data_IF_668729556794
#
_entry.id   IF_668729556794
#
_cell.length_a   1.000
_cell.length_b   1.000
_cell.length_c   1.000
_cell.angle_alpha   90.00
_cell.angle_beta   90.00
_cell.angle_gamma   90.00
#
_symmetry.space_group_name_H-M   'P 1'
#
loop_
_entity.id
_entity.type
_entity.pdbx_description
1 polymer ?
#
# COMPACT_ATOMS: atom_id res chain seq x y z
N UNK A 1 29.58 97.40 2.85
CA UNK A 1 28.54 96.26 1.89
C UNK A 1 29.46 95.52 1.04
N UNK A 2 28.98 94.10 1.42
CA UNK A 2 30.31 93.03 1.04
C UNK A 2 29.24 92.38 0.40
N UNK A 3 30.39 91.82 -1.07
CA UNK A 3 29.90 90.95 -2.29
C UNK A 3 28.91 90.21 -2.64
N UNK A 4 29.22 90.60 -4.16
CA UNK A 4 29.26 89.52 -5.05
C UNK A 4 28.56 88.18 -4.70
N UNK A 5 27.78 88.00 -5.62
CA UNK A 5 27.05 86.32 -6.00
C UNK A 5 27.62 85.77 -7.50
N UNK A 6 28.16 84.75 -7.06
CA UNK A 6 28.83 83.68 -8.53
C UNK A 6 27.41 83.57 -9.16
N UNK A 7 27.18 83.19 -10.26
CA UNK A 7 26.26 81.87 -11.16
C UNK A 7 27.33 80.59 -11.11
N UNK A 8 26.44 79.89 -10.83
CA UNK A 8 27.20 78.62 -11.08
C UNK A 8 25.92 77.84 -11.93
N UNK A 9 26.32 76.80 -12.78
CA UNK A 9 25.63 75.85 -13.88
C UNK A 9 25.55 74.23 -12.65
N UNK A 10 24.32 74.22 -13.15
CA UNK A 10 23.97 72.70 -12.80
C UNK A 10 23.62 71.72 -14.01
N UNK A 11 24.26 71.19 -14.56
CA UNK A 11 24.22 69.73 -15.21
C UNK A 11 23.75 68.98 -15.03
N UNK A 12 21.89 68.52 -15.71
CA UNK A 12 21.21 67.49 -15.36
C UNK A 12 21.78 66.47 -16.35
N UNK A 13 22.36 65.67 -15.50
CA UNK A 13 22.68 64.28 -16.30
C UNK A 13 20.99 63.32 -16.02
N UNK A 14 21.11 62.36 -17.09
CA UNK A 14 19.37 61.74 -17.40
C UNK A 14 20.33 60.36 -16.50
N UNK A 15 19.22 59.31 -15.46
CA UNK A 15 19.64 58.79 -14.73
C UNK A 15 19.15 57.69 -15.92
N UNK A 16 19.76 56.63 -16.49
CA UNK A 16 19.34 55.65 -17.27
C UNK A 16 19.16 54.57 -16.35
N UNK A 17 17.69 54.24 -16.27
CA UNK A 17 16.88 53.13 -15.35
C UNK A 17 17.60 51.50 -16.23
N UNK A 18 18.91 50.82 -16.38
CA UNK A 18 18.92 49.68 -17.17
C UNK A 18 17.86 48.91 -15.86
N UNK A 19 16.76 48.23 -16.60
CA UNK A 19 15.89 46.92 -15.96
C UNK A 19 16.78 45.64 -16.28
N UNK A 20 17.40 44.98 -15.49
CA UNK A 20 18.09 44.00 -15.38
C UNK A 20 16.59 42.99 -15.25
N UNK A 21 16.30 42.57 -16.03
CA UNK A 21 15.48 41.37 -16.90
C UNK A 21 16.08 40.49 -16.10
N UNK A 22 16.18 39.75 -14.90
CA UNK A 22 17.00 38.57 -14.45
C UNK A 22 15.55 37.12 -15.13
N UNK A 23 16.08 36.37 -16.20
CA UNK A 23 15.66 34.91 -16.46
C UNK A 23 15.48 34.40 -16.33
N UNK A 24 14.65 34.11 -14.63
CA UNK A 24 14.61 33.02 -13.91
C UNK A 24 14.63 31.82 -14.53
N UNK A 25 16.02 31.02 -14.88
CA UNK A 25 15.51 29.85 -15.35
C UNK A 25 15.36 29.07 -14.09
N UNK A 26 14.25 28.54 -14.09
CA UNK A 26 12.76 28.00 -13.15
C UNK A 26 14.02 26.44 -13.44
N UNK A 27 15.26 25.63 -12.65
CA UNK A 27 15.93 24.75 -12.57
C UNK A 27 14.44 23.86 -11.67
N UNK A 28 13.54 23.70 -11.78
CA UNK A 28 12.72 22.36 -11.69
C UNK A 28 14.19 21.34 -10.99
N UNK A 29 14.46 21.61 -9.54
CA UNK A 29 15.11 20.70 -8.69
C UNK A 29 14.31 19.31 -9.00
N UNK A 30 14.79 18.45 -10.13
CA UNK A 30 14.40 17.18 -9.79
C UNK A 30 14.17 16.61 -8.31
N UNK A 31 13.17 16.70 -7.76
CA UNK A 31 13.53 16.37 -6.19
C UNK A 31 13.70 14.99 -6.06
N UNK A 32 15.54 14.94 -5.19
CA UNK A 32 15.97 13.81 -5.27
C UNK A 32 14.96 12.52 -4.66
N UNK A 33 14.75 11.66 -5.93
CA UNK A 33 13.89 10.68 -4.83
C UNK A 33 15.00 10.06 -3.43
N UNK A 34 14.66 9.64 -2.76
CA UNK A 34 15.33 8.81 -1.38
C UNK A 34 16.13 7.58 -1.70
N UNK A 35 17.01 7.44 -1.15
CA UNK A 35 18.16 7.02 -1.78
C UNK A 35 18.07 5.35 -1.91
N UNK A 36 17.33 4.45 -1.20
CA UNK A 36 16.68 3.42 -1.88
C UNK A 36 15.30 3.27 -2.32
N UNK A 37 15.29 4.29 -3.16
CA UNK A 37 13.52 4.30 -3.84
C UNK A 37 14.33 4.26 -5.08
N UNK A 38 13.86 2.89 -5.79
CA UNK A 38 13.79 2.34 -7.43
C UNK A 38 12.57 2.63 -7.93
N UNK A 39 12.91 3.29 -9.14
CA UNK A 39 11.96 3.02 -10.02
C UNK A 39 11.91 2.94 -11.69
N UNK A 40 11.32 2.29 -12.18
CA UNK A 40 11.10 1.18 -13.30
C UNK A 40 9.79 1.89 -14.13
N UNK A 41 10.19 1.50 -15.40
CA UNK A 41 9.31 2.10 -16.69
C UNK A 41 8.49 0.56 -16.81
N UNK A 42 7.05 0.85 -16.73
CA UNK A 42 6.45 -0.94 -16.60
C UNK A 42 6.33 -1.53 -17.88
N UNK A 43 6.73 -0.52 -19.02
CA UNK A 43 7.33 -1.25 -20.46
C UNK A 43 8.50 -2.04 -20.29
N UNK A 44 9.65 -2.03 -19.43
CA UNK A 44 10.59 -2.69 -19.18
C UNK A 44 10.76 -3.40 -18.18
N UNK A 45 9.25 -3.70 -17.58
CA UNK A 45 9.10 -4.28 -16.24
C UNK A 45 8.87 -6.00 -16.90
N UNK A 46 8.93 -7.04 -15.95
CA UNK A 46 9.03 -8.50 -16.20
C UNK A 46 7.53 -8.82 -16.61
N UNK A 47 7.69 -9.61 -17.10
CA UNK A 47 6.22 -10.53 -17.45
C UNK A 47 5.36 -10.69 -16.37
N UNK A 48 4.24 -10.44 -16.02
CA UNK A 48 3.44 -11.22 -15.09
C UNK A 48 3.36 -12.80 -14.96
N UNK A 49 3.55 -13.23 -13.48
CA UNK A 49 3.36 -14.88 -13.94
C UNK A 49 2.37 -15.53 -14.46
N UNK A 50 2.06 -16.70 -15.36
CA UNK A 50 0.62 -16.72 -15.85
C UNK A 50 0.22 -17.29 -14.45
N UNK A 51 -1.39 -17.36 -14.69
CA UNK A 51 -1.80 -17.85 -13.40
C UNK A 51 -1.96 -19.11 -13.43
N UNK A 52 -2.25 -19.91 -12.28
CA UNK A 52 -2.14 -21.58 -12.24
C UNK A 52 -3.73 -21.64 -12.54
N UNK A 53 -3.84 -23.18 -13.83
CA UNK A 53 -4.85 -23.30 -14.18
C UNK A 53 -5.75 -24.03 -13.45
N UNK A 54 -7.20 -23.67 -13.24
CA UNK A 54 -8.07 -24.53 -12.55
C UNK A 54 -8.32 -25.78 -12.88
N UNK A 55 -8.42 -26.94 -12.32
CA UNK A 55 -8.61 -28.14 -12.23
C UNK A 55 -10.58 -28.42 -12.29
N UNK A 56 -10.30 -29.32 -12.75
CA UNK A 56 -12.15 -29.88 -12.48
C UNK A 56 -12.80 -29.67 -11.08
N UNK A 57 -11.99 -30.01 -10.21
CA UNK A 57 -12.36 -29.88 -8.67
C UNK A 57 -11.62 -28.69 -7.75
N UNK A 58 -11.13 -27.10 -8.78
CA UNK A 58 -11.05 -25.87 -8.11
C UNK A 58 -12.02 -25.28 -8.21
N UNK A 59 -11.97 -23.85 -7.56
CA UNK A 59 -13.10 -23.20 -7.11
C UNK A 59 -13.15 -21.74 -7.71
N UNK A 60 -13.26 -22.06 -8.88
CA UNK A 60 -12.96 -20.69 -10.02
C UNK A 60 -13.82 -18.83 -9.76
N UNK A 61 -14.74 -19.32 -8.19
CA UNK A 61 -15.50 -18.28 -7.96
C UNK A 61 -14.86 -17.37 -7.03
N UNK A 62 -15.38 -16.00 -7.02
CA UNK A 62 -14.58 -14.80 -6.33
C UNK A 62 -15.77 -14.03 -5.67
N UNK A 63 -15.44 -13.25 -4.44
CA UNK A 63 -16.25 -12.69 -3.75
C UNK A 63 -15.27 -11.23 -3.12
N UNK A 64 -15.68 -9.92 -4.08
CA UNK A 64 -15.46 -8.66 -3.76
C UNK A 64 -16.17 -8.19 -2.80
N UNK A 65 -15.39 -7.66 -1.59
CA UNK A 65 -15.71 -6.70 -0.60
C UNK A 65 -15.49 -5.44 -1.29
N UNK A 66 -17.19 -4.23 -0.97
CA UNK A 66 -16.40 -2.87 -0.98
C UNK A 66 -16.41 -2.41 0.45
N UNK A 67 -15.25 -1.36 0.70
CA UNK A 67 -14.93 -0.92 1.80
C UNK A 67 -14.44 0.33 1.82
N UNK A 68 -14.62 0.80 0.10
CA UNK A 68 -14.08 2.31 -0.13
C UNK A 68 -13.19 2.18 -0.42
N UNK A 69 -12.20 3.65 0.18
CA UNK A 69 -11.11 3.94 0.13
C UNK A 69 -10.16 4.17 0.54
N UNK A 70 -10.37 4.47 1.76
CA UNK A 70 -10.18 5.32 3.24
C UNK A 70 -10.10 6.47 2.92
N UNK A 71 -11.38 7.31 2.45
CA UNK A 71 -11.76 8.42 2.73
C UNK A 71 -12.06 9.57 3.87
N UNK A 72 -12.17 8.82 4.77
CA UNK A 72 -12.29 9.09 6.42
C UNK A 72 -10.67 9.32 7.09
N UNK A 73 -9.79 8.68 6.02
CA UNK A 73 -8.32 9.06 6.33
C UNK A 73 -7.92 8.52 7.52
N UNK A 74 -8.54 7.29 7.96
CA UNK A 74 -8.12 6.32 8.91
C UNK A 74 -6.47 6.06 8.72
N UNK A 75 -5.00 6.74 9.13
CA UNK A 75 -4.13 6.56 9.65
C UNK A 75 -3.55 6.56 10.98
N UNK A 76 -2.60 5.58 11.52
CA UNK A 76 -2.30 5.28 12.47
C UNK A 76 -0.55 4.83 11.99
N UNK A 77 0.48 4.72 13.14
CA UNK A 77 2.01 4.07 12.92
C UNK A 77 1.45 2.92 14.09
N UNK A 78 0.37 1.83 14.44
CA UNK A 78 0.28 0.58 15.02
C UNK A 78 0.23 -0.96 13.98
N UNK A 79 0.46 -1.40 14.50
CA UNK A 79 -0.04 -2.96 13.80
C UNK A 79 -0.27 -3.91 14.98
N UNK A 80 -1.57 -4.77 15.00
CA UNK A 80 -2.49 -5.20 15.85
C UNK A 80 -2.08 -6.44 15.40
N UNK A 81 -0.69 -7.20 13.78
CA UNK A 81 -1.22 -8.37 14.03
C UNK A 81 0.17 -8.52 14.09
N UNK A 82 1.74 -7.99 13.79
CA UNK A 82 2.89 -8.12 14.13
C UNK A 82 3.26 -7.54 15.70
N UNK A 83 2.72 -6.60 15.95
CA UNK A 83 2.90 -6.62 17.38
C UNK A 83 1.74 -5.57 18.42
N UNK A 84 0.75 -6.60 18.81
CA UNK A 84 -0.41 -6.38 19.64
C UNK A 84 0.05 -5.81 20.36
N UNK A 85 -0.80 -4.47 21.08
CA UNK A 85 -0.37 -3.43 22.77
C UNK A 85 0.69 -2.51 22.08
N UNK A 86 1.11 -2.76 21.11
CA UNK A 86 2.25 -1.16 21.00
C UNK A 86 2.00 -0.15 20.13
N UNK A 87 1.90 0.68 21.15
CA UNK A 87 1.42 1.63 19.87
C UNK A 87 2.66 2.36 19.44
N UNK A 88 2.21 2.34 18.05
CA UNK A 88 3.29 3.24 17.75
C UNK A 88 4.25 2.02 17.01
N UNK A 89 3.87 1.00 17.16
CA UNK A 89 5.24 -0.68 17.03
C UNK A 89 5.25 -1.49 15.47
N UNK A 90 4.26 -0.24 14.41
CA UNK A 90 4.92 0.05 12.86
C UNK A 90 6.18 1.00 12.40
N UNK A 91 6.43 1.55 13.58
CA UNK A 91 7.46 3.16 13.11
C UNK A 91 7.15 3.54 11.37
N UNK A 92 5.96 2.90 10.71
CA UNK A 92 5.75 4.01 9.08
C UNK A 92 3.87 4.03 9.80
N UNK A 93 3.84 4.48 9.15
CA UNK A 93 1.90 5.18 8.64
C UNK A 93 1.42 4.00 7.86
N UNK A 94 0.45 2.98 8.21
CA UNK A 94 -0.36 2.17 7.95
C UNK A 94 -1.56 3.03 7.17
N UNK A 95 -1.96 2.79 6.09
CA UNK A 95 -3.32 3.19 5.30
C UNK A 95 -4.83 1.89 5.42
N UNK A 96 -5.75 2.45 6.06
CA UNK A 96 -6.58 1.53 6.53
C UNK A 96 -8.24 1.46 5.85
N UNK A 97 -8.43 0.29 5.24
CA UNK A 97 -10.17 0.30 5.04
C UNK A 97 -11.24 -1.13 5.95
N UNK A 98 -12.04 -0.82 5.91
CA UNK A 98 -13.01 -1.79 6.75
C UNK A 98 -13.13 -1.22 8.00
N UNK A 99 -12.58 -2.11 9.26
CA UNK A 99 -12.95 -1.81 10.48
C UNK A 99 -12.53 -0.48 10.96
N UNK A 100 -13.19 0.03 11.58
CA UNK A 100 -13.36 1.72 11.58
C UNK A 100 -12.81 1.89 13.42
N UNK A 101 -12.42 0.90 13.95
CA UNK A 101 -11.84 0.71 15.59
C UNK A 101 -10.41 0.02 15.83
N UNK A 102 -9.65 -0.34 14.80
CA UNK A 102 -8.35 -0.87 14.46
C UNK A 102 -7.46 0.35 14.82
N UNK A 103 -6.55 -0.09 15.72
CA UNK A 103 -5.57 0.46 16.46
C UNK A 103 -4.76 -0.39 17.36
N UNK A 104 -3.39 -0.37 18.14
CA UNK A 104 -2.47 -1.07 18.72
C UNK A 104 -3.12 -1.89 19.70
N UNK A 105 -4.12 -1.30 20.86
CA UNK A 105 -5.46 -1.31 21.44
C UNK A 105 -6.24 -3.01 20.89
N UNK A 106 -6.76 -2.71 19.54
CA UNK A 106 -7.84 -3.97 18.97
C UNK A 106 -7.63 -5.21 19.59
N UNK A 107 -8.54 -5.33 20.43
CA UNK A 107 -8.78 -7.09 20.56
C UNK A 107 -10.04 -7.68 19.74
N UNK A 108 -10.02 -9.24 19.50
CA UNK A 108 -11.12 -9.80 18.60
C UNK A 108 -12.38 -9.19 18.84
N UNK A 109 -12.62 -8.87 20.36
CA UNK A 109 -13.96 -8.29 20.67
C UNK A 109 -14.41 -6.82 20.40
N UNK A 110 -13.26 -5.89 20.51
CA UNK A 110 -13.40 -4.86 19.80
C UNK A 110 -13.31 -4.51 18.85
N UNK A 111 -12.45 -5.33 17.49
CA UNK A 111 -12.79 -5.42 16.37
C UNK A 111 -14.16 -5.96 15.94
N UNK A 112 -15.03 -7.15 16.22
CA UNK A 112 -16.54 -7.47 16.54
C UNK A 112 -17.38 -6.75 16.74
N UNK A 113 -16.92 -5.75 17.83
CA UNK A 113 -18.16 -4.54 17.75
C UNK A 113 -17.95 -3.29 16.93
N UNK A 114 -16.97 -3.18 16.68
CA UNK A 114 -16.26 -2.60 15.93
C UNK A 114 -17.61 -1.83 14.61
N UNK A 115 -17.61 -0.27 13.93
CA UNK A 115 -18.16 -0.05 13.00
C UNK A 115 -17.34 -0.40 11.92
N UNK A 116 -17.56 -0.47 10.57
CA UNK A 116 -17.10 -0.79 9.49
C UNK A 116 -17.14 0.69 8.20
N UNK A 117 -16.82 0.49 7.61
CA UNK A 117 -16.45 0.92 5.84
C UNK A 117 -17.14 -0.11 4.81
N UNK A 118 -17.37 -1.15 5.46
CA UNK A 118 -17.29 -2.43 4.28
C UNK A 118 -18.92 -2.68 4.29
N UNK A 119 -19.51 -2.82 3.06
CA UNK A 119 -20.42 -3.55 2.85
C UNK A 119 -21.03 -4.86 3.76
N UNK A 120 -22.42 -5.27 3.43
CA UNK A 120 -22.92 -6.33 4.33
C UNK A 120 -22.38 -6.71 5.78
N UNK A 121 -21.43 -5.34 6.11
CA UNK A 121 -20.88 -5.80 7.64
C UNK A 121 -20.01 -6.57 7.70
N UNK A 122 -18.86 -6.40 6.95
CA UNK A 122 -17.35 -7.11 7.37
C UNK A 122 -16.89 -6.17 8.13
N UNK A 123 -16.61 -6.83 9.40
CA UNK A 123 -15.93 -5.89 10.45
C UNK A 123 -14.10 -6.41 10.07
N UNK A 124 -13.68 -6.62 9.12
CA UNK A 124 -12.28 -7.45 8.46
C UNK A 124 -11.72 -5.52 8.88
N UNK A 125 -10.67 -5.86 8.80
CA UNK A 125 -9.46 -4.61 8.82
C UNK A 125 -8.31 -5.02 7.76
N UNK A 126 -8.17 -4.01 6.53
CA UNK A 126 -7.51 -4.27 5.31
C UNK A 126 -6.47 -3.23 5.49
N UNK A 127 -4.81 -3.41 5.78
CA UNK A 127 -4.16 -2.04 5.84
C UNK A 127 -2.60 -2.67 5.33
N UNK A 128 -1.63 -1.41 4.84
CA UNK A 128 -0.76 -1.64 4.06
C UNK A 128 -0.12 0.29 4.20
N UNK A 129 1.40 0.22 3.87
CA UNK A 129 1.85 1.31 4.25
C UNK A 129 1.45 2.22 3.31
N UNK A 130 1.56 4.04 3.68
CA UNK A 130 1.01 4.80 3.43
C UNK A 130 1.52 5.16 2.00
N UNK A 131 1.20 5.56 1.28
CA UNK A 131 1.90 6.13 -0.60
C UNK A 131 2.05 7.62 -0.35
N UNK A 132 3.63 8.06 -0.17
CA UNK A 132 4.00 9.37 0.17
C UNK A 132 4.17 10.09 -0.97
N UNK A 133 3.55 10.97 -1.29
CA UNK A 133 3.95 12.05 -2.53
C UNK A 133 5.22 13.12 -1.93
N UNK A 134 5.81 13.57 -3.09
CA UNK A 134 7.24 14.41 -3.26
C UNK A 134 7.67 14.98 -1.93
N UNK A 135 6.18 16.27 -1.42
CA UNK A 135 6.11 17.00 -0.60
C UNK A 135 6.64 16.27 1.06
N UNK A 136 6.64 15.06 1.02
CA UNK A 136 6.31 14.09 2.40
C UNK A 136 7.73 14.21 2.39
N UNK A 137 8.36 13.38 0.84
CA UNK A 137 10.07 13.00 1.18
C UNK A 137 11.17 14.10 1.26
N UNK A 138 10.68 15.43 0.94
CA UNK A 138 11.54 16.39 1.50
C UNK A 138 11.43 16.43 3.00
N UNK A 139 10.93 15.82 3.40
CA UNK A 139 10.58 15.88 4.87
C UNK A 139 11.67 14.49 6.37
N UNK A 140 11.99 13.59 5.41
CA UNK A 140 12.49 12.66 5.58
C UNK A 140 13.53 12.59 6.09
N UNK A 141 14.63 13.35 6.29
CA UNK A 141 15.79 13.26 6.86
C UNK A 141 15.59 13.52 8.99
N UNK A 142 15.52 12.61 9.39
CA UNK A 142 15.52 12.07 10.19
C UNK A 142 14.02 11.80 11.08
N UNK A 143 12.97 11.58 10.43
CA UNK A 143 11.70 11.31 11.53
C UNK A 143 11.34 9.17 11.18
N UNK A 144 10.79 9.18 12.22
CA UNK A 144 10.30 8.26 11.78
C UNK A 144 8.50 8.60 11.53
N UNK A 145 8.05 7.31 10.97
CA UNK A 145 6.71 7.90 9.87
C UNK A 145 5.59 8.34 11.12
N UNK A 146 5.61 8.15 12.34
CA UNK A 146 5.01 9.17 13.70
C UNK A 146 4.63 10.28 13.42
N UNK A 147 5.29 11.35 13.06
CA UNK A 147 4.66 12.45 13.24
C UNK A 147 4.91 12.83 11.36
N UNK A 148 4.34 12.69 10.50
CA UNK A 148 3.96 13.04 9.13
C UNK A 148 2.84 13.69 9.27
N UNK A 149 3.06 14.40 8.49
CA UNK A 149 1.69 15.38 7.69
C UNK A 149 0.52 14.23 6.95
N UNK A 150 -0.31 13.97 7.43
CA UNK A 150 -1.16 13.65 6.60
C UNK A 150 -1.88 14.08 5.16
N UNK A 151 -1.28 15.52 5.21
CA UNK A 151 -1.84 16.11 4.07
C UNK A 151 -1.03 15.50 2.75
N UNK A 152 0.13 15.16 2.90
CA UNK A 152 1.44 14.49 1.75
C UNK A 152 0.99 12.99 1.67
N UNK A 153 0.06 12.18 2.10
CA UNK A 153 -0.20 11.00 2.28
C UNK A 153 -1.30 10.88 0.83
N UNK A 154 -0.95 10.40 -0.13
CA UNK A 154 -2.00 10.25 -1.50
C UNK A 154 -2.70 8.96 -1.30
N UNK A 155 -4.34 9.74 -1.18
CA UNK A 155 -5.45 8.70 -0.96
C UNK A 155 -5.86 7.91 -2.17
N UNK A 156 -6.26 6.68 -1.89
CA UNK A 156 -5.84 6.10 -3.12
C UNK A 156 -7.20 6.12 -4.13
N UNK A 157 -7.45 6.47 -4.99
CA UNK A 157 -8.18 5.91 -6.45
C UNK A 157 -9.40 5.12 -6.13
N UNK A 158 -9.05 4.08 -5.90
CA UNK A 158 -9.85 2.51 -6.12
C UNK A 158 -8.83 1.67 -4.85
N UNK A 159 -9.20 0.84 -4.00
CA UNK A 159 -9.19 -0.52 -3.36
C UNK A 159 -9.82 -1.42 -4.08
N UNK A 160 -9.86 -2.63 -4.53
CA UNK A 160 -10.28 -3.72 -4.46
C UNK A 160 -9.59 -4.81 -3.12
N UNK A 161 -10.56 -5.35 -2.76
CA UNK A 161 -10.42 -6.07 -1.45
C UNK A 161 -11.20 -7.40 -2.72
N UNK A 162 -10.71 -8.16 -2.55
CA UNK A 162 -11.13 -9.81 -3.18
C UNK A 162 -11.00 -10.93 -2.87
N UNK A 163 -11.90 -11.63 -2.53
CA UNK A 163 -11.42 -13.05 -2.11
C UNK A 163 -11.54 -13.87 -3.58
N UNK A 164 -10.58 -14.85 -3.58
CA UNK A 164 -10.42 -15.96 -4.58
C UNK A 164 -10.27 -17.27 -4.45
N UNK A 165 -10.70 -18.12 -4.96
CA UNK A 165 -10.82 -19.64 -4.66
C UNK A 165 -9.32 -20.53 -4.92
N UNK A 166 -9.58 -21.84 -4.41
CA UNK A 166 -8.18 -22.32 -5.32
C UNK A 166 -8.20 -23.31 -6.38
N UNK A 167 -6.72 -23.23 -7.07
CA UNK A 167 -7.42 -23.72 -8.79
C UNK A 167 -7.57 -25.21 -8.24
N UNK A 168 -6.85 -26.12 -6.94
CA UNK A 168 -7.09 -27.26 -7.23
C UNK A 168 -8.18 -27.82 -6.43
N UNK A 169 -8.61 -27.29 -5.59
CA UNK A 169 -9.46 -27.58 -4.79
C UNK A 169 -10.78 -26.80 -4.42
N UNK A 170 -11.59 -27.28 -3.59
CA UNK A 170 -12.65 -26.17 -2.43
C UNK A 170 -12.38 -25.61 -1.37
N UNK A 171 -12.19 -24.43 -1.15
CA UNK A 171 -11.88 -23.85 -0.48
C UNK A 171 -12.73 -24.14 0.97
N UNK A 172 -12.36 -23.93 2.39
CA UNK A 172 -12.82 -23.71 3.55
C UNK A 172 -12.88 -22.16 3.87
N UNK A 173 -14.10 -22.14 5.10
CA UNK A 173 -14.32 -20.77 5.69
C UNK A 173 -12.84 -20.65 6.54
N UNK A 174 -12.45 -19.44 6.30
CA UNK A 174 -11.80 -19.25 7.24
C UNK A 174 -12.23 -18.94 9.03
N UNK A 175 -11.36 -19.34 9.27
CA UNK A 175 -11.42 -19.21 11.03
C UNK A 175 -11.74 -17.36 11.12
N UNK A 176 -12.78 -16.81 12.06
CA UNK A 176 -13.14 -15.64 12.36
C UNK A 176 -11.54 -15.48 13.22
N UNK A 177 -11.11 -14.38 12.95
CA UNK A 177 -9.81 -13.32 13.49
C UNK A 177 -8.82 -13.97 12.95
N UNK A 178 -9.00 -14.59 12.24
CA UNK A 178 -7.46 -15.37 11.10
C UNK A 178 -6.80 -14.07 10.85
N UNK A 179 -5.97 -14.05 11.16
CA UNK A 179 -4.60 -13.40 10.98
C UNK A 179 -3.86 -13.20 9.45
N UNK A 180 -3.71 -12.10 8.54
CA UNK A 180 -2.82 -12.50 7.52
C UNK A 180 -1.60 -11.36 7.12
N UNK A 181 -0.91 -12.00 6.55
CA UNK A 181 0.47 -10.56 6.41
C UNK A 181 1.45 -11.68 4.95
N UNK A 182 1.33 -10.31 4.00
CA UNK A 182 2.31 -10.50 2.92
C UNK A 182 3.46 -9.42 3.14
N UNK A 183 3.97 -9.42 2.19
CA UNK A 183 5.13 -8.93 2.20
C UNK A 183 6.34 -8.98 3.27
N UNK A 184 7.18 -7.81 3.34
CA UNK A 184 8.16 -7.83 4.72
C UNK A 184 8.35 -6.57 4.42
N UNK A 185 8.48 -5.93 5.95
CA UNK A 185 8.75 -4.29 5.98
C UNK A 185 10.29 -4.43 6.39
N UNK A 186 10.86 -5.49 6.58
CA UNK A 186 11.84 -5.67 6.65
C UNK A 186 13.11 -6.22 5.02
N UNK A 187 12.34 -6.05 4.37
CA UNK A 187 13.13 -6.64 3.00
C UNK A 187 14.02 -6.63 2.93
N UNK A 188 14.94 -5.56 2.33
CA UNK A 188 16.06 -5.01 2.20
C UNK A 188 17.27 -5.78 3.21
N UNK A 189 16.92 -5.54 4.65
CA UNK A 189 17.82 -6.19 6.13
C UNK A 189 18.07 -7.21 5.83
N UNK A 190 16.89 -8.42 5.74
CA UNK A 190 16.37 -9.26 5.53
C UNK A 190 16.95 -10.26 4.57
N UNK A 191 17.54 -9.49 3.22
CA UNK A 191 17.71 -10.45 2.18
C UNK A 191 16.97 -11.01 1.25
N UNK A 192 15.63 -9.67 1.37
CA UNK A 192 14.47 -9.78 0.28
C UNK A 192 13.46 -11.18 0.52
N UNK A 193 13.83 -12.05 1.70
CA UNK A 193 12.65 -13.08 2.66
C UNK A 193 11.30 -12.40 2.26
N UNK A 194 10.31 -12.95 1.68
CA UNK A 194 8.90 -12.88 1.88
C UNK A 194 8.45 -11.63 0.87
N UNK A 195 9.13 -10.83 -0.06
CA UNK A 195 8.89 -9.85 -0.87
C UNK A 195 7.81 -10.20 -2.29
N UNK A 196 8.02 -11.65 -2.17
CA UNK A 196 7.94 -11.86 -3.75
C UNK A 196 6.15 -11.99 -4.19
N UNK A 197 5.00 -11.85 -2.89
CA UNK A 197 4.15 -11.59 -3.49
C UNK A 197 3.44 -10.27 -2.98
N UNK A 198 4.35 -9.42 -2.90
CA UNK A 198 3.82 -7.45 -3.06
C UNK A 198 4.66 -6.87 -4.43
N UNK A 199 3.47 -6.48 -5.26
CA UNK A 199 4.18 -6.10 -6.63
C UNK A 199 3.56 -5.07 -6.82
N UNK A 200 4.28 -4.75 -7.76
CA UNK A 200 3.24 -3.16 -8.98
C UNK A 200 2.94 -3.17 -10.03
N UNK A 201 1.99 -2.54 -10.69
CA UNK A 201 2.01 -2.70 -12.14
C UNK A 201 1.70 -1.16 -12.55
N UNK A 202 0.62 -1.13 -13.45
CA UNK A 202 -0.17 0.37 -14.27
C UNK A 202 -1.20 -0.10 -14.81
N UNK A 203 -2.47 0.22 -14.70
CA UNK A 203 -3.79 -0.16 -14.74
C UNK A 203 -3.60 -0.29 -16.66
N UNK A 204 -2.80 0.14 -17.21
CA UNK A 204 -2.71 -0.03 -18.25
C UNK A 204 -1.51 -0.71 -19.10
N UNK A 205 -1.15 -1.79 -17.90
CA UNK A 205 0.13 -2.91 -18.56
C UNK A 205 0.16 -3.98 -17.45
N UNK A 206 -1.08 -4.26 -17.41
CA UNK A 206 -1.54 -5.65 -16.04
C UNK A 206 -1.18 -6.99 -16.58
N UNK A 207 -0.10 -6.76 -17.34
CA UNK A 207 0.80 -7.88 -18.25
C UNK A 207 1.62 -8.12 -17.46
N UNK A 208 2.50 -6.97 -17.02
CA UNK A 208 3.94 -6.41 -16.19
C UNK A 208 3.52 -5.92 -15.13
N UNK A 209 4.51 -7.00 -14.37
CA UNK A 209 4.96 -6.75 -12.38
C UNK A 209 6.32 -6.42 -12.12
N UNK A 210 6.74 -5.49 -11.17
CA UNK A 210 7.77 -5.11 -11.02
C UNK A 210 7.71 -4.79 -9.44
N UNK A 211 8.89 -4.89 -8.40
CA UNK A 211 9.08 -5.29 -7.17
C UNK A 211 9.67 -3.36 -6.93
N UNK A 212 9.77 -2.85 -7.91
CA UNK A 212 10.75 -1.36 -8.17
C UNK A 212 8.83 -0.52 -7.96
N UNK A 213 9.46 1.11 -7.69
CA UNK A 213 7.83 1.81 -7.72
C UNK A 213 8.02 1.99 -9.55
N UNK A 214 6.73 1.80 -10.12
CA UNK A 214 6.67 2.06 -11.93
C UNK A 214 6.19 3.56 -11.85
N UNK A 215 6.93 3.51 -13.39
CA UNK A 215 6.42 5.16 -13.78
C UNK A 215 5.35 4.69 -14.98
N UNK A 216 3.98 5.05 -14.91
CA UNK A 216 2.97 4.88 -15.39
C UNK A 216 2.71 5.44 -16.54
N UNK A 217 2.32 5.05 -17.03
CA UNK A 217 1.82 6.43 -18.33
C UNK A 217 0.84 7.20 -18.09
N UNK A 218 0.84 8.36 -19.46
CA UNK A 218 -0.48 9.47 -18.92
C UNK A 218 -1.98 8.80 -18.91
N UNK A 219 -2.49 9.12 -17.80
CA UNK A 219 -4.09 8.66 -17.77
C UNK A 219 -3.91 6.77 -16.67
N UNK A 220 -3.06 6.51 -17.10
CA UNK A 220 -2.73 4.65 -16.09
C UNK A 220 -2.99 5.57 -14.36
N UNK A 221 -2.77 4.51 -14.30
CA UNK A 221 -2.66 4.15 -12.32
C UNK A 221 -1.97 3.56 -12.00
N UNK A 222 -0.93 3.66 -11.12
CA UNK A 222 0.35 2.94 -10.50
C UNK A 222 -1.10 2.04 -9.63
N UNK A 223 -0.61 0.96 -9.47
CA UNK A 223 -1.06 -0.32 -8.67
C UNK A 223 -0.39 -1.07 -7.77
N UNK A 224 -0.62 -0.84 -6.56
CA UNK A 224 0.01 -2.12 -5.59
C UNK A 224 -1.25 -3.49 -6.01
N UNK A 225 -0.51 -4.06 -5.60
CA UNK A 225 -1.11 -5.66 -6.01
C UNK A 225 -0.35 -6.61 -4.69
N UNK A 226 -1.08 -7.08 -3.97
CA UNK A 226 -0.85 -7.97 -2.61
C UNK A 226 -1.67 -9.09 -2.78
N UNK A 227 -1.01 -10.27 -2.82
CA UNK A 227 -1.39 -11.55 -2.63
C UNK A 227 -1.48 -12.05 -1.14
N UNK A 228 -2.45 -12.86 -0.69
CA UNK A 228 -1.94 -12.83 0.85
C UNK A 228 -1.50 -14.63 0.41
N UNK A 229 -1.03 -15.10 1.75
CA UNK A 229 -1.40 -17.01 1.95
C UNK A 229 -2.14 -17.30 2.02
N UNK A 230 -3.05 -18.34 1.71
CA UNK A 230 -4.07 -19.39 2.05
C UNK A 230 -4.34 -20.58 2.47
N UNK A 231 -3.03 -20.75 3.04
CA UNK A 231 -2.83 -22.55 3.36
C UNK A 231 -2.76 -22.43 4.71
N UNK A 232 -4.05 -21.97 5.38
CA UNK A 232 -4.15 -22.63 6.68
C UNK A 232 -3.88 -23.30 7.68
N UNK A 233 -2.98 -23.49 8.74
CA UNK A 233 -3.01 -24.77 9.38
C UNK A 233 -4.23 -25.75 9.69
N UNK A 234 -5.55 -25.58 9.93
CA UNK A 234 -6.81 -25.39 10.48
C UNK A 234 -7.04 -25.82 11.88
N UNK A 235 -5.74 -24.95 12.58
CA UNK A 235 -5.69 -24.90 14.13
C UNK A 235 -6.14 -23.38 14.91
N UNK A 236 -4.86 -22.60 14.15
CA UNK A 236 -4.86 -21.01 14.81
C UNK A 236 -5.25 -20.10 14.05
N UNK A 237 -5.42 -18.92 14.27
CA UNK A 237 -5.72 -17.58 13.74
C UNK A 237 -4.39 -16.90 13.45
N UNK A 238 -3.75 -16.86 14.19
CA UNK A 238 -1.92 -16.71 14.84
C UNK A 238 -1.16 -17.66 14.95
N UNK A 239 0.02 -17.32 14.75
CA UNK A 239 1.44 -17.88 15.61
C UNK A 239 2.29 -17.14 15.95
N UNK A 240 3.20 -17.55 16.91
CA UNK A 240 3.77 -16.89 17.58
C UNK A 240 5.08 -16.23 16.51
N UNK A 241 5.02 -16.38 15.33
CA UNK A 241 5.90 -15.51 14.19
C UNK A 241 4.72 -14.96 13.28
N UNK A 242 3.55 -14.86 13.44
CA UNK A 242 2.73 -14.16 12.59
C UNK A 242 2.59 -14.96 11.19
N UNK A 243 2.88 -15.90 11.03
CA UNK A 243 3.09 -16.14 9.39
C UNK A 243 2.79 -17.90 9.62
N UNK A 244 3.43 -18.68 10.27
CA UNK A 244 3.67 -20.03 9.87
C UNK A 244 2.43 -21.01 10.11
N UNK A 245 0.82 -20.16 10.44
CA UNK A 245 -0.39 -20.52 11.05
C UNK A 245 -1.16 -20.05 9.45
N UNK A 246 -0.36 -19.77 8.17
CA UNK A 246 -1.22 -19.26 7.18
C UNK A 246 -0.11 -18.81 5.94
N UNK A 247 0.22 -19.81 5.16
CA UNK A 247 1.39 -20.10 4.02
C UNK A 247 0.68 -20.13 2.65
N UNK A 248 1.38 -19.34 2.09
CA UNK A 248 1.89 -19.55 0.66
C UNK A 248 1.30 -20.98 0.03
N UNK A 249 0.42 -21.48 -1.20
CA UNK A 249 0.16 -22.50 -1.99
C UNK A 249 1.27 -22.90 -2.34
N UNK A 250 1.71 -24.16 -2.96
CA UNK A 250 2.99 -24.75 -3.57
C UNK A 250 2.71 -24.08 -5.40
N UNK A 251 3.39 -23.88 -6.36
CA UNK A 251 3.64 -23.50 -7.82
C UNK A 251 2.56 -24.10 -8.52
N UNK A 252 1.59 -25.48 -8.18
CA UNK A 252 0.69 -25.90 -8.70
C UNK A 252 -0.80 -25.78 -7.94
N UNK A 253 -0.70 -24.77 -6.94
CA UNK A 253 -1.90 -23.98 -6.41
C UNK A 253 -2.62 -24.72 -4.87
N UNK A 254 -1.47 -25.70 -4.49
CA UNK A 254 -2.37 -26.89 -3.39
C UNK A 254 -1.68 -26.31 -2.44
N UNK A 255 -2.14 -26.55 -1.18
CA UNK A 255 -1.43 -26.63 -0.06
C UNK A 255 -0.65 -27.60 0.28
N UNK A 256 0.30 -27.44 0.89
CA UNK A 256 1.17 -28.84 1.54
C UNK A 256 0.77 -29.23 2.55
N UNK A 257 0.88 -30.71 2.66
CA UNK A 257 0.09 -31.78 3.63
C UNK A 257 -0.02 -31.11 4.89
N UNK A 258 -0.82 -31.18 5.75
CA UNK A 258 -1.19 -30.69 7.00
C UNK A 258 -1.39 -28.88 7.13
N UNK A 259 -1.73 -28.31 5.67
CA UNK A 259 -2.89 -26.90 5.70
C UNK A 259 -4.11 -27.59 4.25
N UNK A 260 -4.55 -26.50 5.19
CA UNK A 260 -6.33 -26.74 4.28
C UNK A 260 -6.50 -25.52 3.65
N UNK A 261 -6.98 -25.15 2.29
CA UNK A 261 -7.35 -23.87 1.40
C UNK A 261 -8.31 -23.29 1.94
N UNK A 262 -8.18 -22.18 2.56
CA UNK A 262 -9.32 -20.61 2.52
C UNK A 262 -9.31 -20.13 1.47
N UNK A 263 -10.47 -19.15 1.44
CA UNK A 263 -10.05 -18.09 0.57
C UNK A 263 -8.48 -17.18 0.24
N UNK A 264 -8.51 -17.15 -0.69
CA UNK A 264 -7.23 -16.57 -0.98
C UNK A 264 -7.42 -14.72 -1.11
N UNK A 265 -7.21 -13.98 -0.03
CA UNK A 265 -7.20 -12.44 0.12
C UNK A 265 -6.01 -12.13 -1.09
N UNK A 266 -6.58 -11.16 -1.94
CA UNK A 266 -6.22 -10.34 -2.73
C UNK A 266 -6.16 -9.00 -2.70
N UNK A 267 -5.96 -7.88 -2.54
CA UNK A 267 -5.82 -6.81 -2.69
C UNK A 267 -5.26 -5.55 -3.65
N UNK A 268 -5.80 -4.82 -4.49
CA UNK A 268 -5.32 -3.89 -5.17
C UNK A 268 -5.71 -2.42 -4.69
N UNK A 269 -4.45 -1.84 -4.92
CA UNK A 269 -4.79 -0.35 -4.38
C UNK A 269 -4.39 1.23 -5.33
N UNK A 270 -5.09 1.55 -6.07
CA UNK A 270 -4.86 1.99 -7.32
C UNK A 270 -4.49 4.08 -6.77
N UNK A 271 -3.39 4.53 -7.73
CA UNK A 271 -3.32 5.69 -7.56
C UNK A 271 -3.65 6.45 -8.81
N UNK A 272 -3.76 7.55 -8.73
CA UNK A 272 -4.15 8.48 -9.93
C UNK A 272 -2.58 9.58 -10.12
N UNK A 273 -1.28 9.47 -10.41
CA UNK A 273 -0.36 10.18 -10.08
C UNK A 273 0.09 10.66 -11.61
N UNK A 274 0.78 11.93 -11.27
CA UNK A 274 1.45 12.94 -12.20
C UNK A 274 2.03 11.96 -12.85
N UNK A 275 2.42 11.96 -14.21
CA UNK A 275 3.91 11.25 -14.63
C UNK A 275 4.96 11.63 -14.29
N UNK A 276 6.17 11.20 -14.44
CA UNK A 276 7.53 11.08 -13.54
C UNK A 276 7.66 11.92 -12.52
N UNK A 277 5.97 11.46 -11.06
CA UNK A 277 6.35 11.61 -9.81
C UNK A 277 6.93 10.94 -9.77
N UNK A 278 8.17 11.43 -8.68
CA UNK A 278 8.45 10.45 -7.99
C UNK A 278 7.74 10.38 -6.27
N UNK A 279 7.21 9.02 -5.59
CA UNK A 279 6.65 8.66 -4.71
C UNK A 279 7.27 7.12 -3.73
N UNK A 280 6.81 7.15 -2.82
CA UNK A 280 7.62 6.37 -1.99
C UNK A 280 6.31 5.95 -1.13
N UNK A 281 6.67 4.57 -0.51
CA UNK A 281 5.82 3.96 0.61
C UNK A 281 6.61 4.64 2.19
N UNK A 282 5.56 4.60 3.47
CA UNK A 282 6.37 4.57 4.61
C UNK A 282 7.15 3.88 5.12
N UNK A 283 8.23 3.45 5.57
CA UNK A 283 9.09 2.41 5.52
C UNK A 283 10.32 3.04 6.89
N UNK A 284 10.31 1.78 7.38
CA UNK A 284 11.94 2.46 8.34
C UNK A 284 12.84 2.58 7.53
N UNK A 285 13.65 3.90 8.30
CA UNK A 285 14.74 4.59 8.10
C UNK A 285 15.56 3.26 6.95
N UNK A 286 16.08 2.73 7.84
CA UNK A 286 17.03 1.35 7.78
C UNK A 286 16.87 0.70 6.29
N UNK A 287 15.57 0.89 5.92
CA UNK A 287 14.99 0.08 4.67
C UNK A 287 14.94 1.16 3.46
N UNK A 288 15.29 2.62 3.98
CA UNK A 288 15.32 3.63 3.01
C UNK A 288 14.56 3.85 2.30
N UNK A 289 13.00 3.44 2.18
CA UNK A 289 11.60 3.89 1.64
C UNK A 289 11.80 2.63 0.47
N UNK A 290 12.65 1.60 0.07
CA UNK A 290 12.12 0.79 -0.70
C UNK A 290 11.68 0.24 -1.09
N UNK A 291 10.36 -0.24 -2.02
CA UNK A 291 9.53 -0.75 -2.66
C UNK A 291 9.15 -2.38 -2.04
N UNK A 292 10.76 -3.08 -2.03
CA UNK A 292 10.55 -3.89 -1.73
C UNK A 292 10.30 -5.11 -0.52
N UNK A 293 10.02 -3.39 0.44
CA UNK A 293 9.67 -3.25 1.83
C UNK A 293 7.73 -3.13 1.63
N UNK A 294 7.89 -3.10 0.62
CA UNK A 294 5.78 -3.36 0.96
C UNK A 294 5.52 -4.41 1.66
N UNK A 295 4.15 -4.32 2.20
CA UNK A 295 3.28 -5.32 2.68
C UNK A 295 2.14 -4.77 3.24
N UNK A 296 1.44 -5.99 3.66
CA UNK A 296 -0.17 -5.27 3.61
C UNK A 296 -0.63 -6.68 4.92
N UNK A 297 -1.52 -6.47 5.64
CA UNK A 297 -2.15 -7.01 6.98
C UNK A 297 -3.40 -7.11 7.05
N UNK A 298 -4.05 -8.05 7.20
CA UNK A 298 -5.31 -8.19 7.81
C UNK A 298 -5.93 -8.79 8.78
N UNK A 299 -7.23 -8.26 9.48
CA UNK A 299 -7.49 -9.44 10.55
C UNK A 299 -9.40 -9.87 9.75
N UNK A 300 -9.15 -11.32 9.59
CA UNK A 300 -10.81 -11.58 9.27
C UNK A 300 -11.64 -11.19 10.36
N UNK A 301 -12.61 -10.04 10.45
CA UNK A 301 -13.33 -10.20 11.47
C UNK A 301 -14.64 -10.41 10.80
N UNK A 302 -14.88 -10.61 9.67
CA UNK A 302 -16.38 -10.89 8.91
C UNK A 302 -16.62 -11.69 10.10
N UNK A 303 -18.85 -11.67 10.06
CA UNK A 303 -19.64 -12.85 10.84
C UNK A 303 -19.18 -13.95 10.10
N UNK A 304 -19.34 -15.39 10.91
CA UNK A 304 -19.06 -16.82 10.27
C UNK A 304 -20.45 -16.65 9.14
N UNK A 305 -22.00 -16.10 9.37
CA UNK A 305 -22.80 -15.85 8.46
C UNK A 305 -22.26 -15.94 7.25
N UNK A 306 -22.02 -14.64 6.59
CA UNK A 306 -21.33 -13.75 6.12
C UNK A 306 -20.10 -14.50 5.25
N UNK A 307 -18.72 -15.14 5.93
CA UNK A 307 -17.93 -16.26 5.72
C UNK A 307 -18.52 -17.21 4.95
N UNK A 308 -19.41 -17.71 5.44
CA UNK A 308 -20.13 -18.90 4.77
C UNK A 308 -20.60 -18.74 3.21
N UNK A 309 -21.23 -17.50 3.10
CA UNK A 309 -21.67 -16.80 1.91
C UNK A 309 -20.89 -16.51 0.97
N UNK A 310 -19.41 -16.22 1.03
CA UNK A 310 -18.10 -16.36 0.64
C UNK A 310 -17.56 -17.60 0.13
N UNK A 311 -17.47 -18.45 0.58
CA UNK A 311 -17.37 -19.87 0.58
C UNK A 311 -18.02 -20.08 -0.07
N UNK A 312 -19.45 -19.86 -0.24
CA UNK A 312 -20.41 -20.93 -1.21
C UNK A 312 -20.29 -19.88 -2.67
N UNK A 313 -20.16 -18.68 -2.87
CA UNK A 313 -19.78 -18.13 -3.95
C UNK A 313 -18.68 -18.46 -4.29
N UNK A 314 -17.52 -18.53 -4.15
CA UNK A 314 -16.33 -19.01 -4.57
C UNK A 314 -16.56 -20.74 -5.13
N UNK A 315 -16.83 -21.65 -3.81
CA UNK A 315 -16.87 -22.71 -4.41
C UNK A 315 -17.91 -23.09 -5.41
N UNK A 316 -19.17 -22.34 -5.65
CA UNK A 316 -19.41 -22.44 -6.59
C UNK A 316 -19.33 -21.78 -8.40
N UNK A 317 -18.14 -21.57 -7.97
CA UNK A 317 -17.60 -20.54 -9.26
C UNK A 317 -18.47 -19.46 -9.66
N UNK A 318 -19.22 -18.74 -9.09
CA UNK A 318 -19.96 -17.29 -9.09
C UNK A 318 -18.42 -16.06 -8.58
N UNK A 319 -19.00 -14.91 -9.15
CA UNK A 319 -18.42 -13.90 -9.17
C UNK A 319 -19.26 -13.23 -7.94
N UNK A 320 -19.26 -12.99 -6.95
CA UNK A 320 -19.71 -12.06 -5.90
C UNK A 320 -18.88 -11.30 -5.77
#
# INVERSE_FOLDING_TARGET
MIRGRKRLWRVVLPVLCLALVAGGVVTYRALSAPAGATYIDIADANPAPTPVAYTSTGSPGSWHVDCGRNQERMYNSDNLVAQPGVVGGAHHVHDYVGNKSTNALSTDDSLAAGETTCQFGDKSTYYWPVLMLPSALTQMDGMDGMSMNHSTIAVPTSVLVEYRGSPVSSVIAMPRFLRGTTGNPHGTTEGLANTEHVQWTCSGARDRITNDYPQCGSGQQTIRVFDFPNCWNGTSTDSPDHRSHLVFPESGGGCRVGTFPVPELHIEVAYTLAPGLHYAIDAFPDEHYSSVTDHAMFVDAMPDSLMTRVVDCINSGRHC
#
